data_IF_718792746868
#
_entry.id   IF_718792746868
#
_cell.length_a   1.000
_cell.length_b   1.000
_cell.length_c   1.000
_cell.angle_alpha   90.00
_cell.angle_beta   90.00
_cell.angle_gamma   90.00
#
_symmetry.space_group_name_H-M   'P 1'
#
loop_
_entity.id
_entity.type
_entity.pdbx_description
1 polymer ?
#
# COMPACT_ATOMS: atom_id res chain seq x y z
N UNK A 1 -9.43 -2.53 23.15
CA UNK A 1 -9.79 -3.25 22.20
C UNK A 1 -7.32 -2.91 21.92
N UNK A 2 -6.99 -4.08 21.67
CA UNK A 2 -5.39 -3.40 21.34
C UNK A 2 -5.87 -3.31 19.86
N UNK A 3 -5.25 -2.23 19.44
CA UNK A 3 -5.21 -1.55 17.99
C UNK A 3 -4.81 -2.41 17.12
N UNK A 4 -5.60 -3.19 15.93
CA UNK A 4 -4.77 -3.93 15.26
C UNK A 4 -3.19 -3.54 14.43
N UNK A 5 -3.04 -1.95 14.16
CA UNK A 5 -1.94 -1.85 13.89
C UNK A 5 -1.08 -1.72 15.14
N UNK A 6 -1.35 -1.78 16.38
CA UNK A 6 0.36 -2.10 17.28
C UNK A 6 0.62 -3.51 17.10
N UNK A 7 -0.05 -4.67 16.60
CA UNK A 7 -0.01 -5.84 16.59
C UNK A 7 0.56 -6.29 15.06
N UNK A 8 0.22 -5.56 14.04
CA UNK A 8 0.54 -5.86 12.81
C UNK A 8 2.30 -5.31 12.89
N UNK A 9 2.42 -4.16 13.33
CA UNK A 9 3.88 -3.46 13.48
C UNK A 9 4.72 -4.27 14.40
N UNK A 10 4.09 -5.22 15.15
CA UNK A 10 5.01 -6.05 15.93
C UNK A 10 5.98 -7.15 15.10
N UNK A 11 4.53 -7.58 14.60
CA UNK A 11 4.64 -8.94 13.39
C UNK A 11 5.62 -8.58 12.35
N UNK A 12 5.50 -7.09 11.94
CA UNK A 12 6.63 -6.78 10.63
C UNK A 12 7.89 -6.41 11.31
N UNK A 13 8.24 -6.11 12.89
CA UNK A 13 9.24 -5.74 13.39
C UNK A 13 9.98 -7.19 13.49
N UNK A 14 9.43 -8.02 13.48
CA UNK A 14 9.54 -9.54 14.20
C UNK A 14 9.93 -10.24 13.00
N UNK A 15 9.44 -9.87 11.81
CA UNK A 15 10.19 -10.68 10.55
C UNK A 15 10.92 -9.99 10.18
N UNK A 16 11.13 -8.69 10.42
CA UNK A 16 12.46 -8.01 9.17
C UNK A 16 13.70 -8.48 10.44
N UNK A 17 13.75 -8.26 11.60
CA UNK A 17 14.57 -8.77 12.41
C UNK A 17 15.02 -10.78 12.15
N UNK A 18 14.08 -11.49 12.09
CA UNK A 18 14.73 -12.38 11.52
C UNK A 18 14.98 -12.68 10.34
N UNK A 19 14.71 -11.78 8.85
CA UNK A 19 15.53 -11.84 8.07
C UNK A 19 16.57 -11.51 7.93
N UNK A 20 16.94 -10.44 8.68
CA UNK A 20 19.01 -10.34 8.74
C UNK A 20 19.13 -11.31 9.36
N UNK A 21 18.60 -12.35 10.20
CA UNK A 21 19.50 -13.39 11.06
C UNK A 21 20.45 -13.93 9.94
N UNK A 22 22.01 -13.73 10.46
CA UNK A 22 22.90 -14.64 9.80
C UNK A 22 22.71 -15.96 9.62
N UNK A 23 23.20 -16.59 8.00
CA UNK A 23 23.52 -17.72 8.60
C UNK A 23 24.18 -18.83 8.80
N UNK A 24 24.44 -19.85 9.09
CA UNK A 24 25.92 -20.83 9.50
C UNK A 24 25.67 -21.93 8.95
N UNK A 25 26.81 -22.58 8.96
CA UNK A 25 26.92 -23.92 8.60
C UNK A 25 27.84 -24.81 9.84
N UNK A 26 26.83 -25.83 10.20
CA UNK A 26 27.41 -26.50 11.14
C UNK A 26 28.42 -27.49 10.96
N UNK A 27 29.38 -27.64 11.81
CA UNK A 27 31.03 -28.75 11.09
C UNK A 27 31.53 -28.83 12.64
N UNK A 28 32.46 -29.93 12.27
CA UNK A 28 33.39 -30.38 13.59
C UNK A 28 34.44 -29.38 13.93
N UNK A 29 34.56 -28.90 15.17
CA UNK A 29 35.87 -27.94 15.56
C UNK A 29 36.83 -29.32 15.67
N UNK A 30 38.42 -28.67 16.33
CA UNK A 30 39.72 -29.11 16.51
C UNK A 30 39.66 -30.19 17.28
N UNK A 31 38.34 -29.45 18.75
CA UNK A 31 38.60 -30.34 19.71
C UNK A 31 37.42 -31.19 19.47
N UNK A 32 37.05 -31.49 18.81
CA UNK A 32 35.72 -32.29 18.80
C UNK A 32 34.51 -32.19 18.83
N UNK A 33 34.73 -30.63 19.31
CA UNK A 33 33.17 -29.68 19.57
C UNK A 33 32.61 -29.60 18.28
N UNK A 34 31.05 -29.10 18.16
CA UNK A 34 29.98 -28.66 17.27
C UNK A 34 30.56 -27.77 17.06
N UNK A 35 30.50 -26.55 16.13
CA UNK A 35 31.12 -25.11 15.51
C UNK A 35 30.42 -24.62 14.46
N UNK A 36 29.98 -23.55 14.81
CA UNK A 36 29.20 -22.74 13.41
C UNK A 36 30.60 -21.94 12.86
N UNK A 37 30.24 -22.02 11.10
CA UNK A 37 31.18 -20.91 10.32
C UNK A 37 30.05 -20.12 10.24
N UNK A 38 30.06 -18.54 9.79
CA UNK A 38 29.35 -17.98 8.76
C UNK A 38 29.10 -18.14 7.82
N UNK A 39 28.06 -18.29 6.51
CA UNK A 39 27.99 -18.64 5.47
C UNK A 39 28.45 -17.36 4.59
N UNK A 40 27.55 -15.53 4.78
CA UNK A 40 27.65 -14.64 4.26
C UNK A 40 28.17 -13.79 5.23
N UNK A 41 28.46 -12.45 4.41
CA UNK A 41 28.72 -11.46 5.00
C UNK A 41 27.27 -10.39 5.45
N UNK A 42 27.14 -9.80 7.01
CA UNK A 42 25.99 -9.48 6.86
C UNK A 42 26.32 -8.15 7.96
N UNK A 43 25.35 -7.41 8.66
CA UNK A 43 25.51 -6.13 8.85
C UNK A 43 26.66 -5.76 10.12
N UNK A 44 27.11 -6.99 10.75
CA UNK A 44 28.22 -7.01 12.00
C UNK A 44 28.68 -8.63 11.78
N UNK A 45 28.62 -8.95 11.23
CA UNK A 45 29.26 -10.40 11.32
C UNK A 45 29.80 -10.58 9.56
N UNK A 46 30.80 -11.39 9.27
CA UNK A 46 31.84 -11.69 8.11
C UNK A 46 31.54 -13.11 8.04
N UNK A 47 31.57 -13.08 6.90
CA UNK A 47 31.61 -14.42 6.00
C UNK A 47 32.81 -15.62 6.81
N UNK A 48 32.88 -16.82 6.97
CA UNK A 48 34.15 -17.50 7.88
C UNK A 48 34.19 -17.00 9.40
N UNK A 49 33.29 -15.90 10.20
CA UNK A 49 33.40 -16.26 11.60
C UNK A 49 33.22 -17.30 12.05
N UNK A 50 33.71 -17.80 12.94
CA UNK A 50 33.79 -19.02 13.93
C UNK A 50 32.50 -18.88 14.72
N UNK A 51 31.19 -19.63 14.72
CA UNK A 51 30.44 -19.29 15.94
C UNK A 51 30.57 -20.37 16.69
N UNK A 52 30.20 -20.04 17.99
CA UNK A 52 30.59 -21.18 19.59
C UNK A 52 29.07 -21.15 20.26
N UNK A 53 28.87 -22.10 20.40
CA UNK A 53 27.36 -22.09 20.65
C UNK A 53 27.43 -22.53 22.19
N UNK A 54 26.37 -21.84 22.98
CA UNK A 54 26.26 -22.16 24.58
C UNK A 54 25.53 -23.58 23.94
N UNK A 55 24.50 -24.01 23.22
CA UNK A 55 23.62 -24.98 23.41
C UNK A 55 23.89 -25.81 21.71
N UNK A 56 24.95 -26.64 21.67
CA UNK A 56 25.54 -26.81 20.55
C UNK A 56 24.40 -27.59 19.31
N UNK A 57 24.38 -27.41 18.33
CA UNK A 57 23.64 -28.54 17.96
C UNK A 57 23.79 -29.57 17.81
N UNK A 58 22.91 -30.78 17.72
CA UNK A 58 23.14 -32.63 17.84
C UNK A 58 23.93 -33.07 16.71
N UNK A 59 23.77 -32.24 15.24
CA UNK A 59 24.52 -32.97 13.98
C UNK A 59 25.74 -31.77 13.87
N UNK A 60 26.53 -32.56 12.69
CA UNK A 60 27.33 -31.91 11.97
C UNK A 60 26.65 -31.26 10.73
N UNK A 61 27.08 -30.55 9.77
CA UNK A 61 26.77 -30.49 8.54
C UNK A 61 25.04 -29.84 8.36
N UNK A 62 24.66 -28.89 9.14
CA UNK A 62 23.36 -28.21 9.45
C UNK A 62 23.55 -26.74 9.13
N UNK A 63 22.74 -26.28 8.36
CA UNK A 63 22.74 -24.98 7.75
C UNK A 63 21.65 -24.46 8.86
N UNK A 64 21.88 -23.72 9.67
CA UNK A 64 20.97 -22.95 10.65
C UNK A 64 21.42 -21.29 10.26
N UNK A 65 20.55 -20.64 11.52
CA UNK A 65 20.13 -19.38 11.80
C UNK A 65 20.89 -18.62 13.01
N UNK A 66 21.46 -17.79 12.98
CA UNK A 66 21.63 -17.42 14.23
C UNK A 66 20.50 -16.04 14.71
N UNK A 67 19.66 -16.67 16.26
CA UNK A 67 18.46 -15.55 16.52
C UNK A 67 19.10 -14.69 17.60
N UNK A 68 19.85 -15.63 18.25
CA UNK A 68 20.29 -14.81 19.29
C UNK A 68 21.80 -14.91 19.66
N UNK A 69 22.56 -13.56 19.59
CA UNK A 69 24.07 -13.52 19.32
C UNK A 69 24.78 -12.18 19.71
N UNK A 70 26.34 -12.38 19.70
CA UNK A 70 27.09 -11.25 20.27
C UNK A 70 28.27 -11.82 19.38
N UNK A 71 28.72 -11.03 19.23
CA UNK A 71 30.12 -10.88 18.84
C UNK A 71 31.36 -10.47 19.48
N UNK A 72 32.31 -11.06 19.94
CA UNK A 72 33.19 -10.82 20.61
C UNK A 72 34.60 -10.71 20.13
N UNK A 73 35.68 -10.20 20.73
CA UNK A 73 37.10 -10.05 20.01
C UNK A 73 37.47 -11.27 20.71
N UNK A 74 38.76 -11.42 20.08
CA UNK A 74 39.61 -12.77 21.01
C UNK A 74 40.77 -12.20 21.39
N UNK A 75 40.53 -12.34 23.03
CA UNK A 75 41.63 -12.04 24.17
C UNK A 75 42.72 -12.66 23.70
N UNK A 76 43.20 -13.69 22.93
CA UNK A 76 44.41 -14.24 22.50
C UNK A 76 44.70 -13.35 21.24
N UNK A 77 44.02 -13.09 20.53
CA UNK A 77 44.58 -12.76 19.14
C UNK A 77 43.93 -11.21 19.02
N UNK A 78 44.57 -9.98 18.85
CA UNK A 78 43.71 -8.74 18.66
C UNK A 78 43.64 -8.96 17.19
N UNK A 79 41.96 -8.14 17.03
CA UNK A 79 41.75 -7.65 15.64
C UNK A 79 41.36 -8.93 14.98
N UNK A 80 40.75 -10.50 15.91
CA UNK A 80 40.14 -11.16 15.65
C UNK A 80 38.76 -11.58 16.32
N UNK A 81 37.50 -11.61 15.55
CA UNK A 81 36.19 -11.64 16.18
C UNK A 81 35.83 -13.08 15.58
N UNK A 82 34.53 -13.22 16.73
CA UNK A 82 34.16 -14.35 16.65
C UNK A 82 32.51 -14.42 17.24
N UNK A 83 31.89 -15.45 16.90
CA UNK A 83 30.16 -15.28 17.80
C UNK A 83 30.15 -16.51 18.76
N UNK A 84 29.72 -15.48 19.73
CA UNK A 84 28.80 -16.17 20.66
C UNK A 84 27.37 -16.86 20.33
N UNK A 85 26.44 -17.83 20.04
CA UNK A 85 25.53 -18.13 19.91
C UNK A 85 24.59 -18.48 20.65
N UNK A 86 23.55 -17.77 21.83
CA UNK A 86 22.93 -18.19 22.63
C UNK A 86 21.42 -19.13 22.30
N UNK A 87 20.88 -18.47 21.15
CA UNK A 87 20.01 -19.31 20.36
C UNK A 87 20.01 -19.30 18.61
N UNK A 88 19.74 -20.22 18.27
CA UNK A 88 19.92 -21.02 16.96
C UNK A 88 18.91 -21.28 16.22
N UNK A 89 18.22 -21.79 15.26
CA UNK A 89 17.31 -22.51 14.28
C UNK A 89 17.47 -23.33 13.40
N UNK A 90 17.19 -24.40 13.12
CA UNK A 90 17.26 -24.63 11.63
C UNK A 90 17.20 -23.89 10.39
N UNK A 91 17.43 -23.93 9.65
CA UNK A 91 17.35 -23.39 8.13
C UNK A 91 15.59 -23.81 7.78
N UNK A 92 15.46 -24.30 7.92
CA UNK A 92 13.96 -25.05 7.29
C UNK A 92 12.97 -24.82 8.51
N UNK A 93 13.24 -25.18 9.44
CA UNK A 93 12.21 -24.14 10.91
C UNK A 93 11.92 -22.58 10.70
N UNK A 94 13.55 -22.40 10.30
CA UNK A 94 13.14 -20.57 10.07
C UNK A 94 12.64 -20.60 9.00
N UNK A 95 12.54 -21.20 7.77
CA UNK A 95 12.05 -20.64 7.05
C UNK A 95 9.94 -21.12 7.10
N UNK A 96 9.99 -21.82 7.32
CA UNK A 96 8.55 -22.22 7.81
C UNK A 96 8.30 -21.23 9.15
N UNK A 97 8.89 -20.71 10.11
CA UNK A 97 8.70 -19.78 10.70
C UNK A 97 8.04 -18.34 9.74
N UNK A 98 9.52 -18.25 9.07
CA UNK A 98 8.88 -16.68 7.65
C UNK A 98 7.55 -16.90 7.87
N UNK A 99 7.30 -18.21 6.72
CA UNK A 99 6.06 -17.91 6.13
C UNK A 99 4.58 -18.12 6.58
N UNK A 100 4.74 -18.59 7.87
CA UNK A 100 3.66 -18.02 8.93
C UNK A 100 3.72 -16.87 9.59
N UNK A 101 4.47 -16.23 9.65
CA UNK A 101 4.57 -14.76 9.77
C UNK A 101 4.30 -13.83 8.80
N UNK A 102 4.63 -14.04 7.42
CA UNK A 102 4.49 -13.47 6.10
C UNK A 102 2.71 -14.19 6.17
N UNK A 103 2.13 -15.42 6.57
CA UNK A 103 1.16 -15.54 6.07
C UNK A 103 -0.10 -14.64 6.51
N UNK A 104 0.54 -14.73 8.84
CA UNK A 104 -0.18 -13.83 9.82
C UNK A 104 -0.25 -12.31 9.24
N UNK A 105 0.84 -11.70 8.95
CA UNK A 105 0.75 -10.22 8.33
C UNK A 105 -0.31 -10.44 7.34
N UNK A 106 -0.35 -10.96 6.56
CA UNK A 106 -1.22 -11.15 4.89
C UNK A 106 -2.59 -11.31 5.36
N UNK A 107 -2.97 -12.34 6.41
CA UNK A 107 -4.41 -12.11 6.75
C UNK A 107 -4.97 -11.35 7.73
N UNK A 108 -3.70 -10.68 8.30
CA UNK A 108 -3.95 -9.04 8.86
C UNK A 108 -4.54 -7.85 8.05
N UNK A 109 -3.39 -7.53 7.06
CA UNK A 109 -3.66 -6.73 6.00
C UNK A 109 -5.35 -6.83 5.43
N UNK A 110 -4.94 -8.21 5.13
CA UNK A 110 -6.45 -8.66 4.01
C UNK A 110 -8.12 -8.45 5.24
N UNK A 111 -8.01 -8.74 6.64
CA UNK A 111 -8.97 -7.87 7.60
C UNK A 111 -8.92 -6.83 7.75
N UNK A 112 -8.24 -6.08 7.85
CA UNK A 112 -8.02 -4.25 7.98
C UNK A 112 -8.40 -3.81 6.45
N UNK A 113 -8.14 -4.39 5.32
CA UNK A 113 -8.29 -3.95 3.84
C UNK A 113 -10.13 -4.46 3.61
N UNK A 114 -10.33 -5.37 4.16
CA UNK A 114 -12.10 -5.35 4.26
C UNK A 114 -12.86 -5.04 5.12
N UNK A 115 -12.37 -3.91 6.55
CA UNK A 115 -13.49 -3.54 7.25
C UNK A 115 -12.95 -2.26 6.89
N UNK A 116 -11.85 -1.52 5.95
CA UNK A 116 -11.74 -0.42 5.33
C UNK A 116 -12.79 0.14 3.91
N UNK A 117 -12.79 -1.58 3.21
CA UNK A 117 -13.93 -1.00 2.06
C UNK A 117 -15.18 -1.37 2.48
N UNK A 118 -15.40 -2.49 3.25
CA UNK A 118 -16.93 -2.35 4.09
C UNK A 118 -17.26 0.03 4.58
N UNK A 119 -16.88 -0.31 4.94
CA UNK A 119 -16.87 1.41 5.05
C UNK A 119 -16.97 2.24 3.97
N UNK A 120 -16.55 2.08 2.63
CA UNK A 120 -17.59 2.58 1.14
C UNK A 120 -18.32 1.69 1.03
N UNK A 121 -18.37 0.94 0.56
CA UNK A 121 -19.86 -0.45 0.00
C UNK A 121 -21.04 -0.31 1.11
N UNK A 122 -20.73 -0.40 2.03
CA UNK A 122 -21.76 -0.67 3.64
C UNK A 122 -22.15 -2.00 3.35
N UNK A 123 -21.66 -3.02 2.55
CA UNK A 123 -21.37 -4.64 2.21
C UNK A 123 -20.38 -5.25 2.48
N UNK A 124 -20.32 -6.35 3.49
CA UNK A 124 -19.06 -7.32 3.71
C UNK A 124 -18.59 -8.00 2.34
N UNK A 125 -19.96 -8.15 1.46
CA UNK A 125 -19.59 -9.62 0.57
C UNK A 125 -19.19 -8.31 -0.72
N UNK A 126 -19.55 -7.85 -0.63
CA UNK A 126 -19.26 -6.46 -2.04
C UNK A 126 -17.89 -6.62 -1.76
N UNK A 127 -17.05 -5.93 -0.31
CA UNK A 127 -15.73 -5.50 0.17
C UNK A 127 -14.99 -6.97 -0.44
N UNK A 128 -15.25 -8.06 0.21
CA UNK A 128 -14.56 -9.39 -0.25
C UNK A 128 -14.37 -9.52 -1.21
N UNK A 129 -15.43 -9.44 -2.33
CA UNK A 129 -15.65 -9.92 -3.89
C UNK A 129 -14.29 -8.94 -4.17
N UNK A 130 -14.41 -7.29 -3.69
CA UNK A 130 -14.01 -6.41 -4.24
C UNK A 130 -12.25 -6.72 -4.60
N UNK A 131 -11.53 -7.12 -2.79
CA UNK A 131 -10.32 -7.73 -2.66
C UNK A 131 -9.70 -9.03 -3.61
N UNK A 132 -10.56 -9.82 -4.36
CA UNK A 132 -10.68 -10.80 -4.75
C UNK A 132 -10.32 -10.59 -6.46
N UNK A 133 -11.09 -9.34 -6.75
CA UNK A 133 -11.41 -9.17 -8.39
C UNK A 133 -9.83 -8.28 -8.89
N UNK A 134 -9.43 -9.28 -9.65
CA UNK A 134 -8.11 -8.67 -10.13
C UNK A 134 -8.74 -7.83 -11.74
N UNK A 135 -9.57 -8.44 -12.31
CA UNK A 135 -10.54 -7.29 -13.21
C UNK A 135 -10.89 -6.35 -12.76
N UNK A 136 -10.13 -5.16 -13.76
CA UNK A 136 -10.70 -3.65 -13.29
C UNK A 136 -12.25 -2.97 -13.48
N UNK A 137 -12.44 -4.34 -14.62
CA UNK A 137 -14.05 -3.38 -15.22
C UNK A 137 -15.11 -3.92 -13.98
N UNK A 138 -15.12 -5.11 -13.42
CA UNK A 138 -15.77 -6.25 -12.40
C UNK A 138 -15.87 -5.21 -11.06
N UNK A 139 -14.36 -4.62 -10.87
CA UNK A 139 -14.05 -4.16 -9.62
C UNK A 139 -14.99 -2.59 -9.30
N UNK A 140 -14.83 -2.47 -11.11
CA UNK A 140 -15.42 -0.87 -11.14
C UNK A 140 -16.81 -0.85 -10.80
N UNK A 141 -17.39 -2.09 -11.49
CA UNK A 141 -19.17 -2.43 -11.40
C UNK A 141 -19.53 -2.77 -10.16
N UNK A 142 -18.50 -3.07 -9.24
CA UNK A 142 -18.89 -3.78 -7.59
C UNK A 142 -19.11 -2.13 -7.10
N UNK A 143 -17.55 -1.64 -7.25
CA UNK A 143 -18.16 -0.22 -6.13
C UNK A 143 -19.33 0.23 -7.16
N UNK A 144 -19.40 0.64 -8.27
CA UNK A 144 -21.14 1.49 -8.60
C UNK A 144 -22.46 0.73 -8.11
N UNK A 145 -21.96 -0.13 -7.28
CA UNK A 145 -23.67 -0.70 -6.55
C UNK A 145 -23.55 0.17 -5.36
N UNK A 146 -22.47 1.07 -4.72
CA UNK A 146 -23.04 1.81 -3.84
C UNK A 146 -22.38 3.19 -4.01
N UNK A 147 -21.53 3.54 -5.63
CA UNK A 147 -21.10 5.01 -5.77
C UNK A 147 -22.09 4.95 -6.80
N UNK A 148 -22.01 6.80 -6.40
CA UNK A 148 -22.83 7.44 -7.51
C UNK A 148 -21.94 7.80 -8.76
N UNK A 149 -20.24 7.49 -8.28
CA UNK A 149 -19.46 7.71 -9.69
C UNK A 149 -18.30 7.67 -9.27
N UNK A 150 -17.55 6.65 -10.12
CA UNK A 150 -16.28 6.23 -9.95
C UNK A 150 -15.07 6.55 -11.05
N UNK A 151 -14.11 6.96 -10.83
CA UNK A 151 -12.92 7.26 -11.58
C UNK A 151 -11.85 6.68 -11.32
N UNK A 152 -10.87 6.75 -11.76
CA UNK A 152 -9.95 5.89 -11.70
C UNK A 152 -8.64 5.65 -12.85
N UNK A 153 -7.45 4.94 -12.39
CA UNK A 153 -6.41 5.13 -13.24
C UNK A 153 -5.63 3.78 -12.89
N UNK A 154 -4.53 3.33 -13.39
CA UNK A 154 -3.17 2.27 -12.85
C UNK A 154 -3.32 2.16 -11.48
N UNK A 155 -3.29 3.04 -10.24
CA UNK A 155 -3.09 2.03 -9.07
C UNK A 155 -4.35 2.74 -8.12
N UNK A 156 -4.68 3.62 -8.54
CA UNK A 156 -5.68 4.64 -7.90
C UNK A 156 -7.25 4.71 -8.46
N UNK A 157 -8.53 4.99 -7.25
CA UNK A 157 -9.43 5.03 -7.15
C UNK A 157 -9.97 6.19 -6.91
N UNK A 158 -10.74 7.40 -7.73
CA UNK A 158 -11.46 8.19 -6.64
C UNK A 158 -12.96 7.67 -7.07
N UNK A 159 -13.83 7.57 -5.50
CA UNK A 159 -15.03 7.13 -5.47
C UNK A 159 -15.90 8.42 -4.88
N UNK A 160 -17.31 8.48 -5.55
CA UNK A 160 -17.97 9.87 -5.57
C UNK A 160 -19.07 9.20 -4.50
N UNK A 161 -19.35 9.53 -3.28
CA UNK A 161 -20.36 9.09 -2.78
C UNK A 161 -21.01 10.45 -1.85
N UNK A 162 -21.47 10.20 -0.41
CA UNK A 162 -21.94 11.60 0.06
C UNK A 162 -20.68 12.36 0.51
N UNK A 163 -19.20 11.63 0.32
CA UNK A 163 -17.97 12.10 0.40
C UNK A 163 -16.98 11.84 -0.68
N UNK A 164 -16.29 12.41 -1.08
CA UNK A 164 -15.25 11.58 -2.11
C UNK A 164 -13.93 11.05 -1.13
N UNK A 165 -14.05 9.81 -2.18
CA UNK A 165 -12.68 8.91 -0.94
C UNK A 165 -11.96 8.37 -2.17
N UNK A 166 -10.57 8.51 -2.01
CA UNK A 166 -9.28 7.82 -2.54
C UNK A 166 -9.40 6.90 -2.17
N UNK A 167 -9.38 5.66 -3.10
CA UNK A 167 -8.02 4.70 -2.74
C UNK A 167 -7.65 4.11 -3.51
N UNK A 168 -6.10 3.60 -3.13
CA UNK A 168 -4.90 3.73 -3.51
C UNK A 168 -4.65 1.87 -3.40
N UNK A 169 -4.20 1.30 -4.25
CA UNK A 169 -3.57 0.01 -4.35
C UNK A 169 -1.72 -0.49 -4.19
N UNK A 170 -1.33 0.02 -3.21
CA UNK A 170 0.03 0.22 -2.76
C UNK A 170 0.71 -1.36 -2.74
N UNK A 171 0.56 -2.29 -2.64
CA UNK A 171 0.19 -3.65 -1.60
C UNK A 171 -0.19 -3.97 -0.55
N UNK A 172 -1.01 -2.94 0.13
CA UNK A 172 -1.95 -2.18 1.25
C UNK A 172 -3.41 -1.64 0.08
N UNK A 173 -4.04 -1.73 0.92
CA UNK A 173 -5.68 -0.71 0.69
C UNK A 173 -5.57 0.63 1.30
N UNK A 174 -5.38 1.66 0.59
CA UNK A 174 -5.37 2.79 1.41
C UNK A 174 -6.39 3.64 0.97
N UNK A 175 -7.16 4.05 1.83
CA UNK A 175 -8.38 4.73 1.66
C UNK A 175 -8.25 6.09 2.43
N UNK A 176 -8.69 7.33 1.97
CA UNK A 176 -8.62 8.49 2.31
C UNK A 176 -9.64 9.58 1.60
N UNK A 177 -10.66 10.53 2.86
CA UNK A 177 -10.93 10.92 2.40
C UNK A 177 -10.50 12.12 2.14
N UNK A 178 -11.02 12.98 0.89
CA UNK A 178 -10.33 14.38 0.02
C UNK A 178 -11.48 15.10 -0.09
N UNK A 179 -11.33 15.95 -0.72
CA UNK A 179 -12.26 17.05 -0.32
C UNK A 179 -12.11 17.52 -2.13
N UNK A 180 -13.07 18.48 -2.64
CA UNK A 180 -13.41 18.91 -3.86
C UNK A 180 -12.63 20.23 -4.18
N UNK A 181 -11.85 21.34 -4.71
CA UNK A 181 -11.22 20.20 -5.78
C UNK A 181 -10.18 19.39 -5.22
N UNK A 182 -10.39 18.45 -6.10
CA UNK A 182 -9.28 17.38 -5.77
C UNK A 182 -8.59 17.27 -7.10
N UNK A 183 -6.96 16.80 -6.38
CA UNK A 183 -6.04 16.43 -7.89
C UNK A 183 -6.10 14.56 -8.10
N UNK A 184 -6.29 14.86 -9.21
CA UNK A 184 -6.48 13.07 -9.61
C UNK A 184 -6.83 13.49 -10.89
N UNK A 185 -5.66 11.87 -11.89
CA UNK A 185 -5.55 12.02 -13.34
C UNK A 185 -6.18 10.54 -13.68
N UNK A 186 -7.39 10.68 -13.67
CA UNK A 186 -8.51 9.68 -14.33
C UNK A 186 -8.04 9.07 -15.77
N UNK A 187 -8.02 7.94 -15.92
CA UNK A 187 -7.97 7.09 -16.80
C UNK A 187 -8.82 7.06 -17.75
N UNK A 188 -10.54 6.50 -17.18
CA UNK A 188 -11.24 6.21 -17.36
C UNK A 188 -11.91 6.53 -16.27
N UNK A 189 -13.69 6.87 -16.70
CA UNK A 189 -14.59 6.82 -15.43
C UNK A 189 -16.10 6.38 -15.73
N UNK A 190 -16.99 6.08 -14.56
CA UNK A 190 -18.28 5.89 -15.03
C UNK A 190 -19.05 6.65 -13.73
N UNK A 191 -19.99 7.49 -14.36
CA UNK A 191 -20.59 8.24 -13.27
C UNK A 191 -22.58 7.55 -13.70
N UNK A 192 -23.11 7.29 -12.75
CA UNK A 192 -24.96 6.80 -12.89
C UNK A 192 -25.33 8.73 -12.64
N UNK A 193 -25.08 9.00 -11.51
CA UNK A 193 -25.78 10.20 -10.90
C UNK A 193 -25.13 11.68 -11.15
N UNK A 194 -24.08 11.40 -12.05
CA UNK A 194 -23.52 12.83 -12.29
C UNK A 194 -23.11 12.92 -14.20
N UNK A 195 -23.36 13.98 -14.65
CA UNK A 195 -23.06 14.59 -16.03
C UNK A 195 -20.92 14.82 -15.88
N UNK A 196 -20.63 14.19 -16.81
CA UNK A 196 -19.11 14.14 -16.78
C UNK A 196 -18.86 15.47 -17.52
N UNK A 197 -18.32 16.64 -17.67
CA UNK A 197 -17.71 18.31 -18.06
C UNK A 197 -16.05 17.99 -18.28
N UNK A 198 -15.31 17.80 -19.54
CA UNK A 198 -14.46 18.20 -19.14
C UNK A 198 -13.82 19.30 -19.41
N UNK A 199 -13.18 20.33 -19.33
CA UNK A 199 -12.83 21.68 -19.54
C UNK A 199 -11.14 21.59 -19.68
N UNK A 200 -10.50 22.64 -20.49
CA UNK A 200 -9.56 22.75 -20.65
C UNK A 200 -8.71 23.64 -19.66
N UNK A 201 -9.69 24.91 -19.26
CA UNK A 201 -9.69 25.77 -18.28
C UNK A 201 -9.21 25.79 -16.44
N UNK A 202 -8.24 26.15 -15.87
CA UNK A 202 -8.67 25.50 -14.91
C UNK A 202 -9.74 26.71 -14.14
N UNK A 203 -11.02 26.18 -13.37
CA UNK A 203 -11.96 26.77 -12.53
C UNK A 203 -12.41 26.16 -11.54
N UNK A 204 -11.69 27.13 -10.65
CA UNK A 204 -11.74 26.88 -9.10
C UNK A 204 -13.14 27.16 -7.91
N UNK A 205 -13.91 27.99 -8.66
CA UNK A 205 -15.35 28.18 -8.26
C UNK A 205 -16.51 27.36 -8.62
N UNK A 206 -17.10 26.63 -8.34
CA UNK A 206 -18.18 25.72 -8.39
C UNK A 206 -19.49 25.65 -7.25
N UNK A 207 -20.54 25.93 -8.13
CA UNK A 207 -21.34 25.48 -6.58
C UNK A 207 -21.18 24.33 -6.28
N UNK A 208 -21.98 24.65 -5.11
CA UNK A 208 -22.24 23.35 -3.79
C UNK A 208 -22.63 22.28 -5.01
N UNK A 209 -22.08 21.05 -4.52
CA UNK A 209 -22.90 19.36 -5.01
C UNK A 209 -22.08 19.61 -6.22
N UNK A 210 -21.44 20.49 -6.81
CA UNK A 210 -20.70 19.87 -8.23
C UNK A 210 -19.05 19.66 -7.63
N UNK A 211 -18.19 18.88 -8.28
CA UNK A 211 -17.16 18.16 -7.56
C UNK A 211 -16.17 18.64 -8.92
N UNK A 212 -14.90 19.33 -8.51
CA UNK A 212 -14.10 19.69 -9.33
C UNK A 212 -12.73 17.90 -9.14
N UNK A 213 -12.58 18.14 -10.16
CA UNK A 213 -11.22 16.85 -9.83
C UNK A 213 -10.23 17.70 -11.04
N UNK A 214 -9.13 18.18 -10.55
CA UNK A 214 -7.93 18.83 -11.62
C UNK A 214 -7.16 17.56 -12.33
N UNK A 215 -6.65 17.87 -13.29
CA UNK A 215 -5.65 17.28 -14.08
C UNK A 215 -4.72 18.07 -14.38
N UNK A 216 -3.50 17.96 -14.98
CA UNK A 216 -2.30 18.44 -15.61
C UNK A 216 -2.70 18.95 -16.77
N UNK A 217 -3.84 18.61 -17.32
CA UNK A 217 -3.98 18.96 -18.52
C UNK A 217 -5.85 19.52 -19.23
N UNK A 218 -6.25 19.15 -17.95
CA UNK A 218 -7.74 19.29 -17.80
C UNK A 218 -8.18 19.21 -16.85
N UNK A 219 -9.24 19.85 -16.33
CA UNK A 219 -10.36 19.85 -15.16
C UNK A 219 -11.81 19.38 -15.90
N UNK A 220 -11.79 18.10 -14.58
CA UNK A 220 -13.32 17.54 -14.92
C UNK A 220 -14.21 17.56 -13.69
N UNK A 221 -15.28 18.06 -14.29
CA UNK A 221 -16.47 18.60 -13.48
C UNK A 221 -17.42 17.71 -12.98
N UNK A 222 -17.86 17.07 -12.13
CA UNK A 222 -18.98 16.14 -12.00
C UNK A 222 -20.27 16.84 -11.95
N UNK A 223 -21.06 17.04 -12.42
CA UNK A 223 -22.15 17.83 -12.36
C UNK A 223 -23.56 16.87 -12.00
N UNK A 224 -23.77 17.47 -11.00
CA UNK A 224 -25.80 16.37 -10.80
C UNK A 224 -26.58 16.24 -11.55
N UNK A 225 -27.06 14.93 -12.30
CA UNK A 225 -28.06 15.17 -13.14
C UNK A 225 -29.09 16.34 -13.68
N UNK A 226 -29.54 16.24 -12.27
CA UNK A 226 -30.93 17.81 -12.12
C UNK A 226 -30.19 18.38 -12.76
N UNK A 227 -29.01 19.22 -12.79
CA UNK A 227 -28.53 20.01 -13.20
C UNK A 227 -27.77 20.21 -15.15
N UNK A 228 -28.28 19.16 -15.55
CA UNK A 228 -27.91 18.69 -17.37
C UNK A 228 -27.81 19.68 -17.65
N UNK A 229 -28.96 20.87 -17.27
CA UNK A 229 -29.02 22.09 -18.66
C UNK A 229 -27.69 22.77 -18.47
N UNK A 230 -27.01 22.26 -17.51
CA UNK A 230 -26.12 23.71 -17.00
C UNK A 230 -24.69 22.66 -17.65
N UNK A 231 -24.60 21.70 -17.69
CA UNK A 231 -23.46 20.64 -18.10
C UNK A 231 -23.88 21.19 -19.52
N UNK A 232 -24.80 20.96 -20.21
CA UNK A 232 -25.09 21.14 -21.87
C UNK A 232 -24.17 22.69 -21.75
N UNK A 233 -24.83 23.44 -21.54
CA UNK A 233 -24.35 24.80 -22.08
C UNK A 233 -22.76 24.84 -21.80
N UNK A 234 -21.53 24.06 -20.47
CA UNK A 234 -20.50 24.25 -20.05
C UNK A 234 -19.96 23.61 -21.23
N UNK A 235 -20.53 22.11 -22.15
CA UNK A 235 -19.80 21.49 -23.01
C UNK A 235 -19.72 22.60 -23.99
N UNK A 236 -20.84 22.97 -24.39
CA UNK A 236 -21.12 24.03 -25.92
C UNK A 236 -19.70 24.87 -25.62
N UNK A 237 -19.80 25.52 -24.57
CA UNK A 237 -18.67 26.50 -24.22
C UNK A 237 -17.04 26.22 -24.81
N UNK A 238 -16.95 24.90 -23.75
CA UNK A 238 -15.70 23.91 -24.23
C UNK A 238 -15.16 23.92 -25.50
N UNK A 239 -16.51 23.34 -26.53
CA UNK A 239 -16.45 22.78 -27.90
C UNK A 239 -16.66 23.75 -28.44
N UNK A 240 -16.34 25.07 -27.88
CA UNK A 240 -16.23 26.61 -29.05
C UNK A 240 -14.94 27.26 -29.07
N UNK A 241 -14.73 27.75 -30.51
CA UNK A 241 -13.75 28.55 -30.44
C UNK A 241 -13.20 29.89 -30.13
N UNK A 242 -13.84 30.21 -28.92
CA UNK A 242 -13.95 31.35 -28.28
C UNK A 242 -12.50 31.63 -27.65
N UNK A 243 -12.02 32.51 -27.22
CA UNK A 243 -10.70 32.99 -26.43
C UNK A 243 -10.84 32.22 -25.16
N UNK A 244 -9.55 31.86 -24.67
CA UNK A 244 -9.83 31.12 -23.03
C UNK A 244 -9.91 32.14 -22.23
N UNK A 245 -9.55 33.43 -22.16
CA UNK A 245 -10.32 34.68 -21.15
C UNK A 245 -12.05 34.96 -21.54
N UNK A 246 -12.40 34.89 -22.55
CA UNK A 246 -13.75 34.48 -22.89
C UNK A 246 -14.75 33.22 -22.33
N UNK A 247 -14.16 32.03 -22.23
CA UNK A 247 -14.48 30.76 -22.08
C UNK A 247 -14.41 31.13 -20.57
N UNK A 248 -13.88 31.57 -19.95
CA UNK A 248 -13.50 31.38 -18.28
C UNK A 248 -14.48 32.68 -17.65
N UNK A 249 -14.57 33.53 -18.30
CA UNK A 249 -16.29 34.49 -17.93
C UNK A 249 -17.28 34.03 -17.94
N UNK A 250 -17.41 33.31 -19.38
CA UNK A 250 -18.72 32.46 -19.42
C UNK A 250 -19.05 31.53 -18.45
N UNK A 251 -17.94 30.19 -17.99
CA UNK A 251 -17.94 29.75 -16.98
C UNK A 251 -17.95 30.31 -15.84
N UNK A 252 -17.67 31.10 -15.28
CA UNK A 252 -17.84 32.43 -14.27
C UNK A 252 -19.17 32.45 -14.29
N UNK A 253 -19.91 32.70 -15.68
CA UNK A 253 -21.16 32.87 -15.72
C UNK A 253 -22.14 32.49 -14.92
N UNK A 254 -21.88 30.79 -15.48
CA UNK A 254 -22.71 29.80 -15.78
C UNK A 254 -22.78 28.76 -14.09
N UNK A 255 -21.44 29.10 -13.83
CA UNK A 255 -21.15 28.33 -12.60
C UNK A 255 -21.58 29.10 -10.91
N UNK A 256 -22.28 30.05 -11.15
CA UNK A 256 -22.62 30.72 -10.29
C UNK A 256 -21.26 31.74 -9.95
N UNK A 257 -20.26 32.11 -9.89
CA UNK A 257 -19.53 33.43 -9.85
C UNK A 257 -19.47 34.25 -9.91
N UNK A 258 -19.99 34.61 -8.63
CA UNK A 258 -20.98 36.42 -8.04
C UNK A 258 -19.71 37.09 -8.64
N UNK A 259 -19.56 38.14 -8.92
CA UNK A 259 -18.36 39.31 -9.17
C UNK A 259 -18.15 39.61 -7.31
#
# INVERSE_FOLDING_TARGET
MKSINSELYKLEQELESLKSAPKALTMRGREGNIIGRVAEDGNDVSAGMIVLFKQPPLQENMTIRLIEYQVRESKKTSGKYYIVCFNWVEESAFQETIEQLEQQIREFRKTENIQKLKEITNDPETALKLLKTEQREAFVSLLLKSAKAVLWNNEEFLIVNDKLTMLRFDGTVEISEVQSPVRFEPEQWKAQEFEVVEISEDIKEVPEGFIVIESWTTTIILIPKESKEIAERLKKISDSRLPEETKLQLYKALLGGSQ
#
